data_IF_580296114164
#
_entry.id   IF_580296114164
#
_cell.length_a   1.000
_cell.length_b   1.000
_cell.length_c   1.000
_cell.angle_alpha   90.00
_cell.angle_beta   90.00
_cell.angle_gamma   90.00
#
_symmetry.space_group_name_H-M   'P 1'
#
loop_
_entity.id
_entity.type
_entity.pdbx_description
1 polymer ?
#
# COMPACT_ATOMS: atom_id res chain seq x y z
N UNK A 1 -7.85 -0.73 -34.73
CA UNK A 1 -6.48 -0.99 -33.95
C UNK A 1 -6.95 -0.47 -32.46
N UNK A 2 -6.36 -1.17 -31.62
CA UNK A 2 -7.52 -0.93 -30.30
C UNK A 2 -6.60 0.03 -29.58
N UNK A 3 -7.33 0.46 -29.08
CA UNK A 3 -6.78 1.80 -28.39
C UNK A 3 -6.52 1.48 -26.55
N UNK A 4 -5.59 0.99 -26.20
CA UNK A 4 -5.33 0.62 -24.54
C UNK A 4 -3.79 1.57 -24.28
N UNK A 5 -4.48 1.79 -22.95
CA UNK A 5 -3.13 2.52 -22.49
C UNK A 5 -3.19 1.62 -21.11
N UNK A 6 -2.15 1.36 -20.14
CA UNK A 6 -1.90 1.00 -19.12
C UNK A 6 -1.86 2.03 -18.17
N UNK A 7 -2.29 1.73 -16.81
CA UNK A 7 -2.39 3.08 -15.35
C UNK A 7 -1.66 2.16 -14.54
N UNK A 8 -0.57 2.74 -13.51
CA UNK A 8 -0.15 1.71 -12.68
C UNK A 8 1.40 1.03 -13.12
N UNK A 9 2.37 1.41 -12.20
CA UNK A 9 3.81 0.99 -11.89
C UNK A 9 4.22 -0.52 -11.90
N UNK A 10 4.16 -1.49 -13.05
CA UNK A 10 4.88 -2.86 -13.14
C UNK A 10 6.13 -1.66 -13.97
N UNK A 11 7.45 -1.52 -12.28
CA UNK A 11 8.43 -1.16 -13.24
C UNK A 11 9.02 -3.05 -13.30
N UNK A 12 10.24 -3.00 -14.44
CA UNK A 12 11.13 -3.74 -14.67
C UNK A 12 12.55 -3.64 -14.14
N UNK A 13 12.19 -4.24 -12.71
CA UNK A 13 13.44 -4.00 -12.21
C UNK A 13 14.46 -5.13 -12.27
N UNK A 14 15.77 -4.79 -13.02
CA UNK A 14 16.38 -5.94 -13.54
C UNK A 14 17.96 -5.14 -13.33
N UNK A 15 18.81 -5.44 -12.25
CA UNK A 15 20.17 -5.30 -12.00
C UNK A 15 21.50 -4.67 -13.94
N UNK A 16 22.00 -3.83 -13.42
CA UNK A 16 23.26 -3.63 -15.03
C UNK A 16 23.07 -3.76 -16.31
N UNK A 17 22.74 -3.05 -16.47
CA UNK A 17 21.82 -2.85 -18.16
C UNK A 17 22.69 -3.38 -18.96
N UNK A 18 24.33 -3.18 -18.78
CA UNK A 18 24.70 -4.29 -19.70
C UNK A 18 24.96 -5.22 -19.67
N UNK A 19 24.68 -6.47 -18.86
CA UNK A 19 24.41 -7.49 -18.68
C UNK A 19 22.87 -7.68 -17.79
N UNK A 20 21.52 -8.31 -18.61
CA UNK A 20 20.21 -8.33 -18.21
C UNK A 20 20.39 -9.93 -17.69
N UNK A 21 20.92 -10.66 -17.67
CA UNK A 21 21.22 -12.00 -17.57
C UNK A 21 21.94 -12.54 -16.67
N UNK A 22 23.07 -11.50 -15.97
CA UNK A 22 23.57 -11.80 -15.10
C UNK A 22 23.05 -11.96 -13.41
N UNK A 23 23.21 -12.88 -12.86
CA UNK A 23 22.36 -13.06 -11.51
C UNK A 23 23.08 -12.19 -10.34
N UNK A 24 22.57 -10.68 -9.66
CA UNK A 24 23.37 -9.92 -8.76
C UNK A 24 23.55 -10.32 -7.39
N UNK A 25 22.76 -11.26 -7.39
CA UNK A 25 22.12 -11.88 -6.10
C UNK A 25 21.89 -13.53 -6.19
N UNK A 26 23.07 -14.45 -5.20
CA UNK A 26 22.75 -15.81 -5.61
C UNK A 26 20.93 -16.21 -5.14
N UNK A 27 20.62 -17.19 -6.03
CA UNK A 27 19.07 -17.98 -5.81
C UNK A 27 19.18 -19.21 -5.24
N UNK A 28 20.03 -19.85 -5.04
CA UNK A 28 20.50 -21.03 -3.92
C UNK A 28 20.18 -20.29 -2.33
N UNK A 29 21.19 -19.18 -2.04
CA UNK A 29 20.93 -18.78 -0.54
C UNK A 29 20.07 -17.54 -0.32
N UNK A 30 19.76 -16.57 -1.54
CA UNK A 30 18.53 -15.87 -0.94
C UNK A 30 17.53 -15.77 -1.75
N UNK A 31 16.06 -15.47 -0.98
CA UNK A 31 15.19 -15.80 -1.53
C UNK A 31 14.90 -14.40 -2.01
N UNK A 32 13.46 -14.00 -3.36
CA UNK A 32 13.55 -12.75 -4.15
C UNK A 32 12.42 -12.30 -3.17
N UNK A 33 12.22 -11.02 -3.14
CA UNK A 33 11.02 -10.16 -2.48
C UNK A 33 10.40 -10.47 -3.50
N UNK A 34 9.34 -11.16 -3.46
CA UNK A 34 8.03 -11.21 -4.26
C UNK A 34 7.44 -9.63 -4.15
N UNK A 35 6.85 -9.61 -5.02
CA UNK A 35 6.33 -7.51 -5.57
C UNK A 35 4.70 -8.13 -5.95
N UNK A 36 3.75 -7.20 -4.93
CA UNK A 36 2.30 -7.18 -5.07
C UNK A 36 1.55 -5.83 -5.38
N UNK A 37 1.10 -5.44 -6.78
CA UNK A 37 1.00 -4.00 -6.93
C UNK A 37 -0.24 -4.45 -8.07
N UNK A 38 -0.82 -3.35 -8.05
CA UNK A 38 -1.96 -3.29 -8.99
C UNK A 38 -2.33 -2.21 -10.39
N UNK A 39 -2.59 -2.78 -11.21
CA UNK A 39 -2.79 -1.71 -12.17
C UNK A 39 -4.40 -1.82 -13.16
N UNK A 40 -4.26 -0.57 -13.92
CA UNK A 40 -6.05 -0.49 -14.62
C UNK A 40 -5.40 -0.54 -16.25
N UNK A 41 -6.57 -0.70 -17.05
CA UNK A 41 -6.33 -0.22 -18.37
C UNK A 41 -7.60 0.32 -18.82
N UNK A 42 -7.39 1.22 -19.34
CA UNK A 42 -8.60 2.21 -19.74
C UNK A 42 -9.09 2.61 -21.49
N UNK A 43 -9.80 2.12 -22.03
CA UNK A 43 -9.97 2.18 -23.88
C UNK A 43 -10.92 3.48 -23.84
N UNK A 44 -11.09 3.80 -25.33
CA UNK A 44 -11.66 5.13 -25.93
C UNK A 44 -11.24 6.69 -25.49
N UNK A 45 -12.18 7.67 -24.76
CA UNK A 45 -12.46 8.86 -24.28
C UNK A 45 -10.94 9.05 -23.32
N UNK A 46 -10.50 8.10 -22.50
CA UNK A 46 -9.75 7.83 -21.19
C UNK A 46 -8.82 7.74 -21.66
N UNK A 47 -8.64 6.45 -22.37
CA UNK A 47 -7.26 6.14 -22.98
C UNK A 47 -6.46 7.45 -23.31
N UNK A 48 -7.64 8.17 -24.25
CA UNK A 48 -7.00 9.63 -24.96
C UNK A 48 -6.69 10.60 -24.02
N UNK A 49 -6.89 10.50 -22.85
CA UNK A 49 -6.32 11.62 -21.92
C UNK A 49 -5.16 11.30 -21.29
N UNK A 50 -5.15 9.78 -21.05
CA UNK A 50 -3.86 9.51 -20.72
C UNK A 50 -2.86 9.73 -21.99
N UNK A 51 -3.30 9.23 -22.99
CA UNK A 51 -2.33 9.84 -24.27
C UNK A 51 -1.74 11.48 -24.67
N UNK A 52 -2.38 12.59 -24.20
CA UNK A 52 -3.03 13.69 -24.03
C UNK A 52 -1.78 14.21 -23.08
N UNK A 53 -1.87 13.46 -21.84
CA UNK A 53 -0.97 13.68 -21.02
C UNK A 53 0.67 13.40 -21.34
N UNK A 54 0.63 12.09 -21.89
CA UNK A 54 1.91 12.12 -22.49
C UNK A 54 2.74 12.83 -23.66
N UNK A 55 1.77 12.79 -24.66
CA UNK A 55 2.12 13.88 -25.48
C UNK A 55 2.27 15.49 -24.94
N UNK A 56 2.11 15.72 -24.45
CA UNK A 56 2.44 17.04 -23.09
C UNK A 56 3.46 16.81 -22.58
N UNK A 57 3.47 16.11 -22.01
CA UNK A 57 5.29 15.72 -21.68
C UNK A 57 6.37 15.62 -22.44
N UNK A 58 5.70 14.65 -23.75
CA UNK A 58 7.05 14.37 -24.55
C UNK A 58 7.29 15.64 -25.35
N UNK A 59 6.34 16.35 -26.07
CA UNK A 59 6.57 17.74 -26.47
C UNK A 59 7.28 18.91 -25.40
N UNK A 60 6.99 19.16 -24.08
CA UNK A 60 7.65 19.72 -23.28
C UNK A 60 9.02 19.14 -23.36
N UNK A 61 9.51 18.34 -23.24
CA UNK A 61 11.27 17.44 -22.78
C UNK A 61 11.69 17.88 -24.24
N UNK A 62 11.11 17.27 -25.39
CA UNK A 62 11.43 17.87 -26.64
C UNK A 62 12.23 19.01 -26.81
N UNK A 63 11.32 20.09 -26.39
CA UNK A 63 11.53 21.85 -26.44
C UNK A 63 12.45 21.95 -25.38
N UNK A 64 12.40 21.63 -24.04
CA UNK A 64 13.41 21.82 -23.12
C UNK A 64 15.18 21.47 -23.04
N UNK A 65 15.40 20.67 -24.22
CA UNK A 65 16.62 19.53 -24.32
C UNK A 65 17.05 19.88 -25.41
N UNK A 66 18.45 20.60 -25.57
CA UNK A 66 18.71 21.15 -27.09
C UNK A 66 19.04 19.63 -27.63
N UNK A 67 19.32 18.94 -27.13
CA UNK A 67 19.77 17.13 -27.63
C UNK A 67 18.72 16.42 -28.60
N UNK A 68 16.96 16.80 -28.22
CA UNK A 68 15.63 16.38 -28.51
C UNK A 68 15.25 17.13 -29.46
N UNK A 69 15.94 18.43 -30.00
CA UNK A 69 15.65 19.34 -30.96
C UNK A 69 15.41 18.37 -32.43
N UNK A 70 15.99 17.95 -32.45
CA UNK A 70 16.34 16.75 -33.87
C UNK A 70 15.19 16.33 -34.23
N UNK A 71 15.33 16.27 -35.22
CA UNK A 71 13.53 15.87 -36.21
C UNK A 71 13.43 14.27 -36.09
N UNK A 72 14.30 13.49 -35.69
CA UNK A 72 14.33 11.84 -35.20
C UNK A 72 13.42 12.00 -33.69
N UNK A 73 13.17 12.93 -33.35
CA UNK A 73 12.01 13.09 -32.14
C UNK A 73 11.02 13.97 -32.81
N UNK A 74 10.03 13.53 -33.39
CA UNK A 74 8.82 13.94 -34.03
C UNK A 74 8.30 14.84 -32.82
N UNK A 75 7.26 15.86 -32.80
CA UNK A 75 6.25 16.34 -32.14
C UNK A 75 5.13 15.32 -32.18
N UNK A 76 4.47 15.17 -31.25
CA UNK A 76 3.37 14.40 -31.37
C UNK A 76 2.05 15.10 -31.33
N UNK A 77 0.99 14.76 -31.78
CA UNK A 77 -0.13 15.35 -31.74
C UNK A 77 -1.56 14.54 -31.20
N UNK A 78 -2.21 15.23 -30.57
CA UNK A 78 -3.61 14.50 -29.63
C UNK A 78 -4.42 13.95 -30.76
N UNK A 79 -5.05 12.48 -31.54
CA UNK A 79 -6.13 11.84 -31.45
C UNK A 79 -7.57 12.78 -31.07
N UNK A 80 -8.64 13.24 -32.26
CA UNK A 80 -9.59 13.74 -31.81
C UNK A 80 -10.41 13.01 -31.35
N UNK A 81 -11.13 13.72 -30.64
CA UNK A 81 -12.20 12.81 -29.58
C UNK A 81 -13.46 12.54 -30.31
N UNK A 82 -13.84 13.05 -31.55
CA UNK A 82 -14.42 12.54 -32.32
C UNK A 82 -14.56 10.81 -32.66
N UNK A 83 -13.49 10.78 -32.85
CA UNK A 83 -13.05 8.89 -33.44
C UNK A 83 -12.85 8.33 -32.26
N UNK A 84 -13.58 8.72 -31.18
CA UNK A 84 -13.09 7.62 -29.95
C UNK A 84 -14.89 6.98 -29.77
N UNK A 85 -15.03 6.19 -29.24
CA UNK A 85 -15.88 5.06 -29.24
C UNK A 85 -16.38 5.93 -27.90
N UNK A 86 -17.71 5.55 -27.64
CA UNK A 86 -18.57 6.16 -26.20
C UNK A 86 -18.87 5.23 -25.20
N UNK A 87 -17.53 4.38 -24.97
CA UNK A 87 -17.44 3.63 -23.93
C UNK A 87 -17.47 4.38 -22.64
N UNK A 88 -18.12 3.76 -20.84
CA UNK A 88 -18.12 4.29 -20.21
C UNK A 88 -16.35 4.81 -19.65
N UNK A 89 -16.67 6.26 -19.67
CA UNK A 89 -15.21 7.23 -19.13
C UNK A 89 -14.75 7.09 -17.63
N UNK A 90 -13.63 6.34 -17.29
CA UNK A 90 -12.92 6.51 -15.69
C UNK A 90 -12.49 7.61 -15.93
N UNK A 91 -13.02 8.52 -14.80
CA UNK A 91 -11.72 9.94 -14.82
C UNK A 91 -10.64 9.85 -14.84
N UNK A 92 -10.03 10.59 -15.57
CA UNK A 92 -8.55 10.32 -15.59
C UNK A 92 -7.63 11.48 -14.83
N UNK A 93 -7.01 11.22 -14.04
CA UNK A 93 -6.19 12.48 -13.16
C UNK A 93 -4.93 12.84 -13.28
N UNK A 94 -4.65 13.69 -13.78
CA UNK A 94 -3.17 13.91 -14.57
C UNK A 94 -2.71 15.15 -13.60
N UNK A 95 -3.20 15.13 -12.60
CA UNK A 95 -2.59 15.97 -11.16
C UNK A 95 -2.18 15.84 -10.28
N UNK A 96 -1.28 15.95 -9.66
CA UNK A 96 -1.46 15.45 -8.21
C UNK A 96 -2.15 15.77 -7.59
N UNK A 97 -2.73 17.23 -7.38
CA UNK A 97 -3.72 17.57 -7.13
C UNK A 97 -5.10 17.04 -7.17
N UNK A 98 -5.34 17.00 -8.54
CA UNK A 98 -6.39 16.28 -8.41
C UNK A 98 -6.81 14.75 -8.32
N UNK A 99 -5.40 13.92 -8.13
CA UNK A 99 -5.57 12.94 -7.52
C UNK A 99 -5.59 13.27 -5.81
N UNK A 100 -4.57 14.04 -5.22
CA UNK A 100 -5.58 14.32 -3.68
C UNK A 100 -6.61 15.00 -3.71
N UNK A 101 -7.03 15.10 -4.41
CA UNK A 101 -8.68 16.10 -4.13
C UNK A 101 -9.38 14.80 -4.58
N UNK A 102 -9.74 13.91 -5.45
CA UNK A 102 -10.09 12.85 -5.97
C UNK A 102 -10.25 11.74 -4.27
N UNK A 103 -8.78 11.21 -3.61
CA UNK A 103 -8.20 10.53 -2.48
C UNK A 103 -9.80 11.72 -1.36
N UNK A 104 -9.81 12.85 -1.16
CA UNK A 104 -9.93 13.48 -0.09
C UNK A 104 -11.54 13.36 -0.25
N UNK A 105 -11.95 13.65 -1.25
CA UNK A 105 -13.58 13.43 -1.54
C UNK A 105 -13.92 11.98 -1.56
N UNK A 106 -13.74 11.00 -2.64
CA UNK A 106 -13.70 9.66 -1.74
C UNK A 106 -13.08 8.91 -0.39
N UNK A 107 -12.90 9.46 0.20
CA UNK A 107 -12.91 9.29 1.68
C UNK A 107 -14.10 10.07 2.82
N UNK A 108 -13.97 11.16 2.16
CA UNK A 108 -15.12 12.04 2.87
C UNK A 108 -17.12 11.43 2.25
N UNK A 109 -16.56 11.01 1.27
CA UNK A 109 -17.85 10.04 0.61
C UNK A 109 -18.55 9.13 1.17
N UNK A 110 -17.57 8.08 1.61
CA UNK A 110 -17.19 6.70 1.88
C UNK A 110 -18.92 6.84 2.84
N UNK A 111 -19.39 5.48 3.04
CA UNK A 111 -20.59 4.93 4.17
C UNK A 111 -20.47 3.82 4.71
N UNK A 112 -19.65 2.79 4.18
CA UNK A 112 -19.22 1.37 4.98
C UNK A 112 -17.86 1.52 5.22
N UNK A 113 -16.84 1.42 4.37
CA UNK A 113 -15.44 0.95 4.07
C UNK A 113 -14.83 2.15 3.10
N UNK A 114 -13.50 1.56 3.63
CA UNK A 114 -12.46 2.28 2.67
C UNK A 114 -11.06 0.64 2.42
N UNK A 115 -10.55 0.34 1.84
CA UNK A 115 -9.51 -0.28 1.56
C UNK A 115 -8.29 0.24 1.01
N UNK A 116 -7.45 0.09 1.27
CA UNK A 116 -6.00 1.05 1.13
C UNK A 116 -5.44 -0.27 0.38
N UNK A 117 -4.64 -0.14 -0.50
CA UNK A 117 -3.19 -0.84 -0.53
C UNK A 117 -2.26 0.18 -1.44
N UNK A 118 -1.10 0.53 -0.44
CA UNK A 118 -0.18 1.96 -0.44
C UNK A 118 1.15 1.03 0.24
N UNK A 119 1.78 1.51 -1.08
CA UNK A 119 3.73 1.73 -0.74
C UNK A 119 3.93 2.10 0.49
N UNK A 120 3.56 3.63 0.27
CA UNK A 120 3.90 4.66 1.76
C UNK A 120 2.52 5.14 2.17
N UNK A 121 2.56 5.49 3.59
CA UNK A 121 1.37 6.11 4.55
C UNK A 121 2.00 7.16 5.04
N UNK A 122 2.31 8.10 4.40
CA UNK A 122 2.92 9.29 5.29
C UNK A 122 2.03 10.40 4.91
N UNK A 123 1.14 11.23 5.86
CA UNK A 123 0.12 11.90 6.10
C UNK A 123 0.20 12.30 7.33
N UNK A 124 -1.17 12.86 8.10
CA UNK A 124 -1.37 13.76 8.93
C UNK A 124 -1.02 14.96 8.93
N UNK A 125 -0.94 16.03 8.19
CA UNK A 125 -0.59 17.32 8.26
C UNK A 125 -0.08 17.98 9.66
N UNK A 126 1.19 18.38 9.72
CA UNK A 126 1.38 19.11 10.97
C UNK A 126 1.08 20.63 10.38
N UNK A 127 1.47 20.80 9.17
CA UNK A 127 1.96 22.19 8.41
C UNK A 127 3.09 22.86 7.94
N UNK A 128 4.19 21.36 8.49
CA UNK A 128 5.90 21.81 9.07
C UNK A 128 6.46 20.69 8.16
N UNK A 129 6.50 19.63 8.28
CA UNK A 129 7.06 18.78 7.76
C UNK A 129 6.10 17.79 6.75
N UNK A 130 5.02 17.36 7.05
CA UNK A 130 3.59 17.07 6.43
C UNK A 130 2.99 17.65 6.36
N UNK A 131 2.34 17.79 5.00
CA UNK A 131 1.47 18.74 4.51
C UNK A 131 -0.31 18.08 3.44
N UNK A 132 0.06 16.95 2.98
CA UNK A 132 -1.47 16.13 2.44
C UNK A 132 -2.53 15.62 3.50
N UNK A 133 -3.15 15.97 3.62
CA UNK A 133 -4.74 15.58 3.85
C UNK A 133 -5.21 14.31 4.47
N UNK A 134 -4.65 13.15 3.67
CA UNK A 134 -5.42 12.03 3.52
C UNK A 134 -5.55 11.31 5.17
N UNK A 135 -4.67 11.26 5.80
CA UNK A 135 -4.53 10.83 7.12
C UNK A 135 -5.76 11.85 7.99
N UNK A 136 -6.00 12.46 8.07
CA UNK A 136 -7.08 13.77 8.68
C UNK A 136 -8.10 13.15 7.99
N UNK A 137 -8.49 13.22 6.72
CA UNK A 137 -9.67 12.77 6.04
C UNK A 137 -10.21 11.37 6.63
N UNK A 138 -9.31 10.74 6.82
CA UNK A 138 -9.92 9.25 7.50
C UNK A 138 -9.98 9.41 8.77
N UNK A 139 -9.57 10.25 9.87
CA UNK A 139 -9.46 10.41 11.47
C UNK A 139 -11.30 10.71 11.32
N UNK A 140 -11.54 12.41 10.38
CA UNK A 140 -12.79 12.84 10.44
C UNK A 140 -13.72 11.71 9.83
N UNK A 141 -13.44 10.92 8.98
CA UNK A 141 -14.10 9.82 8.56
C UNK A 141 -14.87 8.79 9.34
N UNK A 142 -13.69 8.13 10.41
CA UNK A 142 -13.96 7.20 11.62
C UNK A 142 -14.49 7.95 12.20
N UNK A 143 -14.21 9.32 12.76
CA UNK A 143 -15.12 10.14 14.26
C UNK A 143 -16.47 9.98 13.93
N UNK A 144 -17.05 10.42 12.66
CA UNK A 144 -18.50 10.65 11.98
C UNK A 144 -18.69 9.77 12.12
N UNK A 145 -18.43 8.35 11.34
CA UNK A 145 -19.03 6.86 12.49
C UNK A 145 -18.98 6.96 13.33
N UNK A 146 -18.40 6.89 14.18
CA UNK A 146 -18.49 6.68 15.74
C UNK A 146 -19.54 7.27 16.22
N UNK A 147 -19.36 8.90 16.09
CA UNK A 147 -20.67 9.55 16.33
C UNK A 147 -21.50 9.50 16.09
N UNK A 148 -21.81 8.99 14.90
CA UNK A 148 -23.32 8.50 14.19
C UNK A 148 -23.53 6.79 14.98
N UNK A 149 -22.71 6.33 15.47
CA UNK A 149 -23.13 5.17 15.82
C UNK A 149 -22.95 3.55 14.64
N UNK A 150 -22.52 4.39 13.38
CA UNK A 150 -22.63 3.38 12.02
C UNK A 150 -21.06 2.21 12.15
N UNK A 151 -21.66 1.34 11.57
CA UNK A 151 -20.33 0.27 11.15
C UNK A 151 -19.70 1.35 10.17
N UNK A 152 -18.57 1.03 9.98
CA UNK A 152 -17.39 1.41 9.22
C UNK A 152 -16.34 0.84 9.44
N UNK A 153 -15.60 0.55 8.51
CA UNK A 153 -14.35 -0.32 8.19
C UNK A 153 -13.13 0.70 7.54
N UNK A 154 -12.03 0.74 7.66
CA UNK A 154 -10.65 1.13 7.42
C UNK A 154 -9.71 -0.30 7.11
N UNK A 155 -9.30 -0.55 5.83
CA UNK A 155 -8.44 -1.42 5.96
C UNK A 155 -7.26 -0.77 5.18
N UNK A 156 -5.64 -1.27 6.10
CA UNK A 156 -4.88 -0.28 5.18
C UNK A 156 -3.15 -1.77 4.96
N UNK A 157 -3.19 -1.97 3.57
CA UNK A 157 -2.31 -2.61 3.78
C UNK A 157 -1.09 -2.36 2.76
N UNK A 158 0.09 -2.56 3.54
CA UNK A 158 1.63 -1.35 3.42
C UNK A 158 2.82 -2.50 3.13
N UNK A 159 3.61 -2.03 2.86
CA UNK A 159 4.88 -2.91 3.17
C UNK A 159 5.60 -2.90 4.05
N UNK A 160 5.93 -4.24 5.01
CA UNK A 160 6.09 -4.38 6.41
C UNK A 160 7.40 -3.59 6.35
N UNK A 161 8.04 -3.27 5.40
CA UNK A 161 9.07 -2.48 5.37
C UNK A 161 9.48 -1.51 4.01
N UNK A 162 10.35 -0.40 4.36
CA UNK A 162 10.42 0.78 2.62
C UNK A 162 11.28 -0.31 2.09
N UNK A 163 11.21 0.01 1.11
CA UNK A 163 12.39 -1.22 -0.28
C UNK A 163 13.16 0.11 -0.54
N UNK A 164 14.07 0.06 0.17
CA UNK A 164 15.66 0.20 -0.04
C UNK A 164 16.72 -0.82 0.46
N UNK A 165 17.73 -0.38 -0.28
CA UNK A 165 18.77 -1.36 0.71
C UNK A 165 19.14 -0.73 1.87
N UNK A 166 19.05 -2.06 2.28
CA UNK A 166 19.92 -1.31 4.34
C UNK A 166 19.57 -2.87 4.36
N UNK A 167 20.51 -3.27 5.89
CA UNK A 167 20.53 -4.47 6.40
C UNK A 167 19.36 -3.94 7.56
N UNK A 168 18.45 -4.30 7.70
CA UNK A 168 17.41 -4.48 8.47
C UNK A 168 18.12 -5.61 10.03
N UNK A 169 19.11 -6.26 10.31
CA UNK A 169 19.21 -6.91 11.04
C UNK A 169 19.96 -5.76 11.96
N UNK A 170 20.83 -4.71 11.55
CA UNK A 170 21.22 -3.30 12.16
C UNK A 170 20.48 -2.13 12.12
N UNK A 171 19.36 -2.25 12.31
CA UNK A 171 17.92 -1.74 12.68
C UNK A 171 17.89 -0.64 11.02
N UNK A 172 18.23 -1.52 9.99
CA UNK A 172 18.12 -0.87 8.55
C UNK A 172 19.21 0.29 8.33
N UNK A 173 19.11 1.12 7.16
CA UNK A 173 19.75 2.00 6.52
C UNK A 173 19.08 3.33 7.06
N UNK A 174 19.83 4.49 7.01
CA UNK A 174 19.23 6.08 7.46
C UNK A 174 17.85 6.05 6.77
N UNK A 175 17.95 5.58 5.36
CA UNK A 175 16.64 6.17 4.41
C UNK A 175 15.49 4.99 4.81
N UNK A 176 15.76 3.66 4.96
CA UNK A 176 14.89 3.38 5.84
C UNK A 176 13.96 3.65 6.66
N UNK A 177 15.19 4.20 7.87
CA UNK A 177 14.19 4.25 9.52
C UNK A 177 13.83 5.58 9.04
N UNK A 178 14.36 6.60 8.49
CA UNK A 178 13.51 7.68 8.10
C UNK A 178 12.24 7.79 7.35
N UNK A 179 11.96 7.03 6.31
CA UNK A 179 10.15 6.18 6.26
C UNK A 179 9.66 5.88 7.10
N UNK A 180 10.13 5.28 7.40
CA UNK A 180 9.44 4.15 8.94
C UNK A 180 8.85 5.31 9.90
N UNK A 181 9.64 6.36 10.08
CA UNK A 181 9.53 7.83 11.15
C UNK A 181 8.12 7.83 10.72
N UNK A 182 8.25 8.27 9.47
CA UNK A 182 6.95 9.13 9.19
C UNK A 182 5.43 8.08 8.55
N UNK A 183 5.92 6.71 8.41
CA UNK A 183 4.85 6.11 8.19
C UNK A 183 4.30 5.63 9.59
N UNK A 184 5.03 5.32 10.89
CA UNK A 184 4.62 5.51 11.83
C UNK A 184 4.04 6.79 12.89
N UNK A 185 4.83 7.65 12.22
CA UNK A 185 3.83 9.44 12.65
C UNK A 185 2.52 9.26 12.21
N UNK A 186 2.56 8.49 10.71
CA UNK A 186 0.82 8.52 10.63
C UNK A 186 -0.08 7.96 11.00
N UNK A 187 0.67 6.89 11.36
CA UNK A 187 -0.81 5.34 12.11
C UNK A 187 -0.57 5.61 13.51
N UNK A 188 0.62 5.75 14.61
CA UNK A 188 0.44 5.82 15.85
C UNK A 188 1.45 6.59 16.57
N UNK A 189 2.68 7.06 15.96
CA UNK A 189 3.73 8.05 16.79
C UNK A 189 3.10 9.15 16.81
N UNK A 190 3.10 10.03 17.88
CA UNK A 190 3.11 11.41 17.97
C UNK A 190 1.54 11.78 17.97
N UNK A 191 1.29 13.57 18.20
CA UNK A 191 -0.12 13.35 18.49
C UNK A 191 -0.87 13.76 16.72
N UNK A 192 -0.96 13.85 15.99
CA UNK A 192 -0.98 13.84 14.75
C UNK A 192 -1.81 12.53 14.09
N UNK A 193 -0.58 11.67 14.91
CA UNK A 193 -1.30 9.64 14.55
C UNK A 193 -2.86 9.91 14.50
N UNK A 194 -2.94 9.06 13.31
CA UNK A 194 -4.71 8.41 13.67
C UNK A 194 -4.80 8.19 14.85
N UNK A 195 -4.01 7.32 15.35
CA UNK A 195 -4.61 6.14 16.63
C UNK A 195 -4.97 7.12 17.60
N UNK A 196 -3.65 7.94 18.13
CA UNK A 196 -3.35 8.92 19.08
C UNK A 196 -4.81 10.03 18.77
N UNK A 197 -5.08 10.23 17.87
CA UNK A 197 -6.10 11.30 17.19
C UNK A 197 -7.60 10.61 17.72
N UNK A 198 -7.83 9.11 17.19
CA UNK A 198 -8.61 8.56 17.26
C UNK A 198 -9.11 8.49 19.06
N UNK A 199 -8.17 7.95 20.10
CA UNK A 199 -7.80 7.71 20.89
C UNK A 199 -8.47 8.83 22.11
N UNK A 200 -8.56 10.35 21.49
CA UNK A 200 -8.83 11.64 22.02
C UNK A 200 -10.32 11.33 22.25
N UNK A 201 -11.18 10.94 21.27
CA UNK A 201 -12.40 11.02 20.99
C UNK A 201 -12.78 9.56 21.14
N UNK A 202 -12.44 8.39 21.68
CA UNK A 202 -13.27 6.66 21.87
C UNK A 202 -12.07 6.39 22.75
N UNK A 203 -12.58 5.13 23.74
CA UNK A 203 -12.18 4.04 24.68
C UNK A 203 -10.72 3.49 23.76
N UNK A 204 -9.66 3.56 24.49
CA UNK A 204 -8.50 3.15 24.29
C UNK A 204 -8.21 1.57 23.23
N UNK A 205 -9.64 0.75 23.31
CA UNK A 205 -9.23 -0.11 21.98
C UNK A 205 -10.44 -0.26 21.27
N UNK A 206 -11.56 1.01 21.10
CA UNK A 206 -12.47 0.85 20.25
C UNK A 206 -11.98 1.83 18.75
N UNK A 207 -11.03 1.79 18.50
CA UNK A 207 -10.34 2.52 17.25
C UNK A 207 -10.10 1.08 16.25
N UNK A 208 -9.78 -0.23 17.32
CA UNK A 208 -9.76 -1.38 16.11
C UNK A 208 -10.58 -1.53 15.69
N UNK A 209 -12.02 -1.69 15.84
CA UNK A 209 -13.00 -1.71 15.40
C UNK A 209 -13.14 -0.92 13.93
N UNK A 210 -12.58 0.32 13.86
CA UNK A 210 -12.64 1.00 12.78
C UNK A 210 -11.70 1.26 11.63
N UNK A 211 -10.33 0.56 12.15
CA UNK A 211 -9.13 0.72 11.48
C UNK A 211 -7.99 -0.52 11.87
N UNK A 212 -7.70 -1.51 10.81
CA UNK A 212 -6.66 -2.55 10.31
C UNK A 212 -5.51 -1.78 10.07
N UNK A 213 -4.10 -2.08 10.32
CA UNK A 213 -2.64 -2.00 9.62
C UNK A 213 -2.34 -2.91 9.28
N UNK A 214 -2.03 -3.70 8.07
CA UNK A 214 -1.58 -4.95 8.09
C UNK A 214 -0.37 -4.41 7.19
N UNK A 215 0.05 -5.77 7.11
CA UNK A 215 1.27 -5.79 5.82
C UNK A 215 1.16 -7.19 5.11
N UNK A 216 2.18 -7.75 4.36
CA UNK A 216 1.68 -9.28 3.32
C UNK A 216 3.10 -9.86 4.16
N UNK A 217 3.24 -10.97 4.08
CA UNK A 217 4.56 -12.28 4.07
C UNK A 217 3.84 -13.55 3.87
N UNK A 218 4.97 -13.82 2.95
CA UNK A 218 4.95 -15.32 2.94
C UNK A 218 6.44 -16.74 3.39
N UNK A 219 6.62 -17.23 3.42
CA UNK A 219 7.54 -18.97 3.15
C UNK A 219 7.67 -19.53 2.19
N UNK A 220 8.48 -20.41 1.83
CA UNK A 220 8.52 -21.30 1.18
C UNK A 220 10.13 -21.98 1.77
N UNK A 221 10.19 -23.38 1.46
CA UNK A 221 11.56 -24.16 1.38
C UNK A 221 12.17 -23.89 0.07
N UNK A 222 14.03 -23.51 0.32
CA UNK A 222 14.86 -23.47 -0.15
C UNK A 222 16.11 -23.64 0.20
N UNK A 223 16.66 -24.72 -0.91
CA UNK A 223 17.50 -26.15 -0.68
C UNK A 223 17.37 -26.69 1.09
N UNK A 224 16.55 -27.02 1.40
CA UNK A 224 16.53 -28.19 2.73
C UNK A 224 15.84 -27.05 3.36
N UNK A 225 16.45 -25.51 3.72
CA UNK A 225 15.87 -24.11 4.50
C UNK A 225 14.24 -23.66 4.42
N UNK A 226 13.96 -23.69 5.61
CA UNK A 226 12.58 -22.85 5.50
C UNK A 226 13.25 -21.48 5.76
N UNK A 227 12.78 -20.53 4.40
CA UNK A 227 12.42 -19.13 4.39
C UNK A 227 11.50 -18.36 4.48
N UNK A 228 11.65 -17.32 4.59
CA UNK A 228 10.73 -16.11 4.90
C UNK A 228 10.88 -14.85 3.78
N UNK A 229 9.80 -14.22 4.00
CA UNK A 229 10.01 -12.84 2.92
C UNK A 229 8.74 -12.03 2.78
N UNK A 230 8.76 -10.75 3.45
CA UNK A 230 7.69 -9.92 3.43
C UNK A 230 7.33 -9.76 1.35
N UNK A 231 6.21 -9.25 1.44
CA UNK A 231 5.40 -9.72 0.11
C UNK A 231 5.00 -8.15 -0.19
N UNK A 232 6.55 -7.53 -1.11
CA UNK A 232 6.31 -5.92 -1.30
C UNK A 232 5.41 -5.56 -2.01
N UNK A 233 4.00 -4.49 -1.11
CA UNK A 233 2.97 -4.02 -1.35
C UNK A 233 3.67 -2.90 -2.20
N UNK A 234 3.40 -2.71 -3.42
CA UNK A 234 3.66 -1.59 -4.38
C UNK A 234 2.91 -0.94 -4.59
N UNK A 235 1.90 -1.36 -4.82
CA UNK A 235 0.03 -1.01 -5.27
C UNK A 235 -0.08 0.70 -4.69
N UNK A 236 -0.56 1.48 -5.49
CA UNK A 236 -1.41 2.32 -4.95
C UNK A 236 -2.95 2.78 -5.62
N UNK A 237 -3.81 2.09 -4.50
CA UNK A 237 -4.61 2.08 -4.86
C UNK A 237 -5.74 2.61 -3.65
N UNK A 238 -6.97 2.95 -3.36
CA UNK A 238 -8.29 2.74 -2.87
C UNK A 238 -9.67 2.59 -3.62
N UNK A 239 -10.20 1.45 -2.39
CA UNK A 239 -11.37 1.21 -2.94
C UNK A 239 -12.55 2.11 -1.38
N UNK A 240 -13.29 2.15 -1.76
CA UNK A 240 -14.47 2.97 -1.25
C UNK A 240 -15.74 2.22 -1.07
N UNK A 241 -16.20 1.55 -0.91
CA UNK A 241 -18.07 1.08 -0.87
C UNK A 241 -18.36 0.38 -1.73
N UNK A 242 -17.05 -0.51 -1.91
CA UNK A 242 -17.50 -1.66 -3.48
C UNK A 242 -18.27 -0.73 -4.73
N UNK A 243 -17.82 0.66 -4.78
CA UNK A 243 -18.44 0.90 -5.56
C UNK A 243 -17.59 2.50 -6.71
N UNK A 244 -16.65 2.02 -6.06
CA UNK A 244 -15.25 3.79 -6.32
C UNK A 244 -14.03 3.24 -6.29
N UNK A 245 -12.92 3.33 -7.34
CA UNK A 245 -11.77 2.56 -7.23
C UNK A 245 -10.82 3.73 -7.90
N UNK A 246 -9.80 4.08 -6.88
CA UNK A 246 -8.75 4.88 -7.87
C UNK A 246 -7.67 4.07 -7.84
N UNK A 247 -6.67 4.02 -8.83
CA UNK A 247 -6.03 3.07 -9.22
C UNK A 247 -4.47 3.94 -10.02
N UNK A 248 -3.50 4.11 -9.40
CA UNK A 248 -2.66 5.10 -10.30
C UNK A 248 -0.68 4.80 -9.60
N UNK A 249 0.14 5.55 -10.17
CA UNK A 249 1.22 5.62 -9.35
C UNK A 249 1.52 6.73 -7.98
N UNK A 250 0.24 6.98 -7.68
CA UNK A 250 0.42 8.29 -6.55
C UNK A 250 0.31 7.81 -4.92
N UNK A 251 1.61 7.52 -4.47
CA UNK A 251 2.02 7.04 -3.12
C UNK A 251 0.86 8.06 -1.85
N UNK A 252 0.55 7.56 -0.55
CA UNK A 252 0.09 8.06 0.13
C UNK A 252 1.49 8.83 0.69
N UNK A 253 1.90 9.91 0.21
CA UNK A 253 2.85 10.83 0.79
C UNK A 253 3.09 12.24 0.07
N UNK A 254 3.43 13.64 0.31
CA UNK A 254 3.61 14.26 -0.16
C UNK A 254 4.14 14.65 -1.43
N UNK A 255 5.13 13.85 -1.58
CA UNK A 255 5.87 13.77 -2.78
C UNK A 255 5.08 13.10 -3.92
N UNK A 256 3.63 12.41 -3.86
CA UNK A 256 3.15 11.80 -5.10
C UNK A 256 1.65 12.84 -4.56
N UNK A 257 1.45 13.24 -3.62
CA UNK A 257 0.40 14.21 -3.83
C UNK A 257 -0.27 15.97 -3.95
N UNK A 258 0.87 16.32 -3.13
CA UNK A 258 1.04 17.78 -3.74
C UNK A 258 1.27 18.72 -5.19
N UNK A 259 1.51 17.63 -6.02
CA UNK A 259 1.60 18.24 -7.15
C UNK A 259 2.85 19.35 -8.00
N UNK A 260 3.57 19.20 -6.86
CA UNK A 260 4.66 20.25 -7.19
C UNK A 260 6.13 19.55 -6.99
N UNK A 261 5.82 18.18 -6.84
CA UNK A 261 6.95 17.20 -6.37
C UNK A 261 7.48 16.25 -7.99
N UNK A 262 6.93 14.90 -7.52
CA UNK A 262 6.87 13.56 -8.30
C UNK A 262 5.62 13.82 -9.38
N UNK A 263 5.90 13.73 -10.66
CA UNK A 263 4.63 13.56 -11.28
C UNK A 263 4.17 12.47 -11.44
N UNK A 264 2.77 12.14 -11.26
CA UNK A 264 2.03 11.07 -10.84
C UNK A 264 0.35 11.16 -11.79
N UNK A 265 0.06 9.64 -12.04
CA UNK A 265 -1.06 9.55 -12.84
C UNK A 265 -1.99 8.51 -12.21
N UNK A 266 -3.13 8.98 -11.90
CA UNK A 266 -4.22 7.95 -12.00
C UNK A 266 -5.75 8.04 -12.23
N UNK A 267 -6.20 6.94 -12.59
CA UNK A 267 -7.72 7.05 -12.46
C UNK A 267 -8.38 6.38 -11.78
N UNK A 268 -10.02 7.20 -11.48
CA UNK A 268 -11.07 7.26 -10.72
C UNK A 268 -12.14 6.39 -11.58
N UNK A 269 -12.17 5.66 -11.05
CA UNK A 269 -13.20 4.54 -11.16
C UNK A 269 -15.07 5.07 -10.44
N UNK A 270 -15.78 5.01 -10.63
CA UNK A 270 -17.24 4.93 -10.34
C UNK A 270 -18.01 4.11 -11.11
N UNK A 271 -18.36 3.01 -10.36
CA UNK A 271 -19.24 1.61 -10.94
C UNK A 271 -20.61 2.42 -11.64
N UNK A 272 -21.06 2.44 -12.47
CA UNK A 272 -22.58 2.79 -13.08
C UNK A 272 -23.06 1.38 -12.79
N UNK A 273 -22.95 0.20 -12.91
CA UNK A 273 -23.44 -1.21 -13.37
C UNK A 273 -23.34 -1.53 -12.17
N UNK A 274 -24.44 -1.89 -11.25
CA UNK A 274 -24.68 -2.80 -9.87
C UNK A 274 -25.06 -3.87 -10.15
N UNK A 275 -24.78 -4.83 -8.99
CA UNK A 275 -25.21 -6.10 -9.16
C UNK A 275 -25.13 -5.91 -7.39
N UNK A 276 -26.32 -7.10 -7.16
CA UNK A 276 -26.52 -7.71 -5.74
C UNK A 276 -25.50 -8.03 -5.12
N UNK A 277 -24.98 -7.65 -3.60
CA UNK A 277 -24.10 -7.80 -2.82
C UNK A 277 -24.63 -7.72 -1.48
N UNK A 278 -23.90 -7.83 -0.29
CA UNK A 278 -24.00 -8.13 0.82
C UNK A 278 -23.27 -6.58 1.47
N UNK A 279 -23.58 -5.91 2.33
CA UNK A 279 -23.08 -4.97 3.02
C UNK A 279 -23.91 -4.60 4.48
N UNK A 280 -22.89 -5.41 5.53
CA UNK A 280 -23.31 -5.19 6.90
C UNK A 280 -24.84 -6.41 6.75
N UNK A 281 -25.11 -7.42 6.44
CA UNK A 281 -25.48 -8.54 6.95
C UNK A 281 -26.92 -8.29 5.80
N UNK A 282 -27.20 -7.02 5.09
CA UNK A 282 -28.29 -6.04 4.55
C UNK A 282 -28.25 -6.50 2.90
N UNK A 283 -28.92 -6.38 1.60
CA UNK A 283 -28.90 -6.27 0.84
C UNK A 283 -27.71 -5.33 0.48
N UNK A 284 -27.32 -5.18 -0.77
CA UNK A 284 -26.37 -3.80 -1.13
C UNK A 284 -26.48 -4.10 -2.29
N UNK A 285 -26.76 -2.88 -3.41
CA UNK A 285 -25.87 -2.89 -4.88
C UNK A 285 -25.00 -1.94 -4.85
N UNK A 286 -23.53 -3.11 -5.41
CA UNK A 286 -22.29 -2.52 -4.97
C UNK A 286 -22.20 -2.87 -7.11
N UNK A 287 -20.82 -1.84 -7.10
CA UNK A 287 -20.62 -1.67 -8.34
C UNK A 287 -19.77 -2.80 -9.15
N UNK A 288 -20.07 -2.87 -10.26
CA UNK A 288 -19.55 -4.96 -10.71
C UNK A 288 -17.66 -4.55 -10.70
N UNK A 289 -17.45 -3.71 -10.75
CA UNK A 289 -15.86 -3.59 -11.01
C UNK A 289 -15.76 -3.35 -9.69
N UNK A 290 -15.46 -2.25 -8.75
CA UNK A 290 -15.14 -2.35 -7.28
C UNK A 290 -15.53 -3.57 -6.34
N UNK A 291 -16.53 -4.41 -6.76
CA UNK A 291 -16.49 -5.79 -5.66
C UNK A 291 -15.66 -6.60 -6.34
N UNK A 292 -16.01 -6.92 -7.73
CA UNK A 292 -15.10 -7.82 -8.22
C UNK A 292 -13.25 -7.76 -7.33
N UNK A 293 -13.04 -6.30 -8.08
CA UNK A 293 -11.46 -6.24 -7.49
C UNK A 293 -11.13 -6.51 -6.04
N UNK A 294 -12.13 -5.66 -5.61
CA UNK A 294 -12.29 -5.98 -3.69
C UNK A 294 -12.33 -7.13 -3.62
N UNK A 295 -13.30 -8.50 -4.22
CA UNK A 295 -12.79 -9.72 -3.83
C UNK A 295 -11.66 -10.43 -4.55
N UNK A 296 -10.91 -10.08 -5.34
CA UNK A 296 -10.22 -10.55 -5.40
C UNK A 296 -9.01 -10.29 -5.04
N UNK A 297 -8.60 -8.88 -4.41
CA UNK A 297 -7.81 -8.47 -3.15
C UNK A 297 -7.62 -9.41 -1.73
N UNK A 298 -9.21 -9.45 -1.36
CA UNK A 298 -9.09 -10.45 -0.21
C UNK A 298 -8.71 -11.65 -0.48
N UNK A 299 -9.75 -12.08 -1.49
CA UNK A 299 -9.22 -13.98 -1.76
C UNK A 299 -8.05 -14.07 -2.07
N UNK A 300 -7.20 -13.14 -2.37
CA UNK A 300 -5.69 -13.31 -2.43
C UNK A 300 -4.72 -13.10 -0.84
N UNK A 301 -5.21 -11.81 -0.35
CA UNK A 301 -4.29 -11.37 1.03
C UNK A 301 -4.99 -12.43 1.74
N UNK A 302 -5.71 -13.12 2.33
CA UNK A 302 -6.79 -14.13 2.96
C UNK A 302 -6.62 -15.50 2.54
N UNK A 303 -6.06 -15.78 1.27
CA UNK A 303 -5.88 -17.02 0.83
C UNK A 303 -7.12 -17.60 0.16
N UNK A 304 -8.22 -17.33 0.60
CA UNK A 304 -9.74 -17.80 0.10
C UNK A 304 -9.81 -18.50 -1.38
N UNK A 305 -8.99 -18.22 -2.35
CA UNK A 305 -8.46 -19.15 -3.64
C UNK A 305 -8.56 -20.34 -3.57
N UNK A 306 -7.35 -20.82 -1.78
CA UNK A 306 -7.38 -22.41 -1.47
C UNK A 306 -8.48 -22.71 -0.70
N UNK A 307 -9.04 -22.06 0.06
CA UNK A 307 -9.71 -22.45 1.03
C UNK A 307 -11.42 -21.89 0.78
N UNK A 308 -12.85 -22.51 0.45
CA UNK A 308 -13.64 -21.82 0.32
C UNK A 308 -14.46 -21.43 1.63
N UNK A 309 -13.92 -21.58 2.77
CA UNK A 309 -14.86 -21.82 3.80
C UNK A 309 -14.53 -20.07 4.41
N UNK A 310 -13.45 -19.41 3.65
CA UNK A 310 -13.42 -17.97 4.30
C UNK A 310 -14.41 -17.10 3.02
N UNK A 311 -15.83 -16.44 3.94
CA UNK A 311 -16.37 -16.31 3.19
C UNK A 311 -15.87 -14.44 3.30
N UNK A 312 -15.85 -13.71 2.00
CA UNK A 312 -15.37 -12.33 1.82
C UNK A 312 -16.31 -11.63 1.16
N UNK A 313 -17.21 -12.09 1.29
CA UNK A 313 -18.52 -11.48 0.34
C UNK A 313 -19.27 -9.99 1.18
N UNK A 314 -18.75 -10.26 2.51
CA UNK A 314 -19.56 -8.86 3.33
C UNK A 314 -18.37 -7.82 4.02
N UNK A 315 -17.95 -6.91 3.33
CA UNK A 315 -16.28 -6.26 3.90
C UNK A 315 -16.46 -5.64 5.17
N UNK A 316 -17.98 -5.57 5.98
CA UNK A 316 -17.85 -4.65 7.14
C UNK A 316 -18.37 -5.16 8.32
N UNK A 317 -19.56 -7.00 8.04
CA UNK A 317 -20.02 -7.39 9.18
C UNK A 317 -18.80 -7.68 10.21
N UNK A 318 -18.99 -7.71 11.19
CA UNK A 318 -18.34 -8.21 12.85
C UNK A 318 -17.83 -9.62 12.09
N UNK A 319 -18.42 -10.37 11.83
CA UNK A 319 -17.96 -12.40 11.64
C UNK A 319 -16.41 -12.06 10.56
N UNK A 320 -16.93 -11.37 9.64
CA UNK A 320 -15.55 -10.82 8.67
C UNK A 320 -14.63 -10.29 8.92
N UNK A 321 -14.51 -8.92 9.62
CA UNK A 321 -13.56 -8.15 10.24
C UNK A 321 -12.83 -9.10 11.27
N UNK A 322 -13.74 -9.57 12.48
CA UNK A 322 -13.10 -9.62 13.68
C UNK A 322 -12.52 -11.06 13.24
N UNK A 323 -13.73 -12.04 12.62
CA UNK A 323 -13.25 -13.79 13.08
C UNK A 323 -12.21 -14.17 11.67
N UNK A 324 -12.47 -13.42 10.82
CA UNK A 324 -11.67 -13.84 9.83
C UNK A 324 -10.57 -12.36 9.34
N UNK A 325 -10.54 -11.27 9.22
CA UNK A 325 -9.76 -10.26 8.47
C UNK A 325 -8.52 -9.96 10.39
N UNK A 326 -9.04 -9.77 11.19
CA UNK A 326 -7.79 -9.49 12.20
C UNK A 326 -7.52 -10.85 12.80
N UNK A 327 -8.38 -12.06 12.78
CA UNK A 327 -7.97 -13.65 13.32
C UNK A 327 -6.76 -13.68 12.42
N UNK A 328 -6.94 -13.67 10.80
CA UNK A 328 -6.07 -14.68 9.70
C UNK A 328 -4.43 -13.23 10.24
N UNK A 329 -4.61 -12.07 10.25
CA UNK A 329 -3.62 -11.35 10.50
C UNK A 329 -2.72 -11.64 11.72
N UNK A 330 -3.59 -11.32 13.02
CA UNK A 330 -3.07 -11.88 14.04
C UNK A 330 -2.53 -13.24 14.62
N UNK A 331 -3.06 -13.99 13.22
CA UNK A 331 -2.06 -15.49 14.04
C UNK A 331 -1.01 -15.59 12.97
N UNK A 332 -1.35 -15.66 12.11
CA UNK A 332 -0.45 -15.49 10.69
C UNK A 332 1.26 -14.50 11.55
N UNK A 333 0.75 -13.03 12.04
CA UNK A 333 1.95 -12.82 12.31
C UNK A 333 2.54 -13.43 13.59
N UNK A 334 1.46 -13.45 14.52
CA UNK A 334 2.38 -14.90 15.79
C UNK A 334 3.11 -15.94 15.13
N UNK A 335 2.64 -16.75 14.19
CA UNK A 335 3.45 -17.71 13.62
C UNK A 335 4.73 -17.37 12.85
N UNK A 336 5.10 -16.49 12.30
CA UNK A 336 5.90 -15.64 11.65
C UNK A 336 6.58 -15.30 12.54
N UNK A 337 6.38 -14.84 13.49
CA UNK A 337 7.30 -14.10 14.41
C UNK A 337 7.77 -15.08 15.64
N UNK A 338 7.04 -16.15 15.63
CA UNK A 338 7.47 -17.63 16.20
C UNK A 338 8.54 -18.92 15.47
N UNK A 339 8.04 -18.29 14.26
CA UNK A 339 8.82 -19.68 13.36
C UNK A 339 9.91 -18.88 12.88
N UNK A 340 10.23 -17.67 12.61
CA UNK A 340 11.43 -17.25 11.90
C UNK A 340 11.79 -15.82 12.35
N UNK A 341 11.45 -15.60 13.99
CA UNK A 341 11.86 -14.68 14.42
C UNK A 341 12.16 -13.12 13.39
N UNK A 342 11.46 -13.33 12.07
CA UNK A 342 11.36 -12.19 11.17
C UNK A 342 11.02 -10.80 11.91
N UNK A 343 11.65 -9.86 10.90
CA UNK A 343 11.31 -8.57 11.24
C UNK A 343 10.76 -8.06 10.22
N UNK A 344 9.73 -6.97 10.74
CA UNK A 344 9.77 -6.17 11.94
C UNK A 344 8.94 -7.04 12.76
N UNK A 345 9.28 -6.39 14.07
CA UNK A 345 8.13 -6.90 15.06
C UNK A 345 7.76 -6.22 16.31
N UNK A 346 6.57 -6.08 17.06
CA UNK A 346 6.30 -5.46 18.70
C UNK A 346 7.31 -6.02 19.48
N UNK A 347 7.97 -7.29 19.60
CA UNK A 347 8.61 -7.87 20.41
C UNK A 347 10.13 -6.92 20.59
N UNK A 348 10.65 -5.73 19.50
CA UNK A 348 11.52 -5.27 19.31
C UNK A 348 11.10 -3.87 19.02
N UNK A 349 11.52 -3.38 20.68
CA UNK A 349 11.25 -1.87 20.51
C UNK A 349 12.32 -0.47 20.76
N UNK A 350 13.88 -1.26 21.12
CA UNK A 350 14.99 -0.61 20.69
C UNK A 350 15.96 -1.86 20.47
N UNK A 351 17.36 -1.04 19.89
CA UNK A 351 18.06 -1.87 19.39
C UNK A 351 18.78 -2.65 19.72
N UNK A 352 18.83 -2.64 22.00
CA UNK A 352 19.03 -3.67 22.75
C UNK A 352 18.22 -4.99 22.75
N UNK A 353 16.81 -4.61 22.49
CA UNK A 353 15.86 -5.79 22.03
C UNK A 353 16.23 -6.58 20.73
N UNK A 354 16.77 -5.83 19.58
CA UNK A 354 17.17 -6.29 18.59
C UNK A 354 18.23 -6.90 18.34
N UNK A 355 19.33 -6.89 19.51
CA UNK A 355 20.42 -7.97 19.06
C UNK A 355 20.09 -8.46 20.16
N UNK A 356 19.21 -8.74 21.31
CA UNK A 356 19.00 -9.70 22.11
C UNK A 356 18.12 -10.99 21.36
N UNK A 357 17.20 -10.34 20.04
CA UNK A 357 16.19 -10.78 19.49
C UNK A 357 16.60 -11.94 18.41
N UNK A 358 17.83 -11.31 17.88
CA UNK A 358 18.31 -11.82 16.37
C UNK A 358 19.49 -13.09 17.35
N UNK A 359 19.88 -13.04 18.75
CA UNK A 359 21.30 -14.03 19.00
C UNK A 359 20.10 -15.33 19.45
N UNK A 360 19.02 -15.17 19.84
CA UNK A 360 17.96 -16.55 20.18
C UNK A 360 17.32 -17.24 18.53
N UNK A 361 17.47 -18.17 18.19
CA UNK A 361 17.36 -18.76 17.28
C UNK A 361 15.65 -19.23 17.51
N UNK A 362 14.61 -19.06 16.02
CA UNK A 362 13.41 -19.42 16.02
C UNK A 362 13.45 -20.93 15.35
N UNK A 363 11.92 -21.31 15.73
CA UNK A 363 11.96 -22.69 15.29
C UNK A 363 12.11 -23.39 13.98
N UNK A 364 12.35 -22.29 13.03
CA UNK A 364 12.81 -22.39 11.55
C UNK A 364 14.33 -23.53 11.70
N UNK A 365 15.15 -23.14 12.91
CA UNK A 365 16.54 -22.90 13.14
C UNK A 365 16.78 -24.28 14.20
N UNK A 366 16.00 -23.90 15.37
CA UNK A 366 16.03 -25.00 16.70
C UNK A 366 15.15 -26.49 16.44
N UNK A 367 14.02 -26.39 15.63
CA UNK A 367 13.05 -27.27 15.83
C UNK A 367 12.46 -27.33 14.13
N UNK A 368 13.02 -27.41 12.86
CA UNK A 368 12.25 -27.72 11.65
C UNK A 368 11.16 -28.41 11.61
N UNK A 369 10.80 -29.36 12.14
CA UNK A 369 9.73 -30.58 12.31
C UNK A 369 8.32 -29.47 12.69
N UNK A 370 8.53 -29.44 14.10
CA UNK A 370 7.33 -28.04 14.38
C UNK A 370 7.43 -26.91 13.86
N UNK A 371 8.09 -26.47 13.06
CA UNK A 371 8.52 -24.76 12.14
C UNK A 371 7.17 -25.30 11.22
N UNK A 372 7.72 -26.85 10.65
CA UNK A 372 6.47 -26.72 9.47
C UNK A 372 5.14 -27.12 10.08
N UNK A 373 5.14 -27.41 11.15
CA UNK A 373 3.37 -28.30 11.40
C UNK A 373 2.59 -26.64 11.82
N UNK A 374 3.37 -25.57 12.10
CA UNK A 374 3.19 -24.41 12.72
C UNK A 374 2.93 -23.73 11.48
N UNK A 375 3.64 -23.67 10.36
CA UNK A 375 3.60 -23.02 9.18
C UNK A 375 2.31 -23.49 8.43
N UNK A 376 1.69 -24.90 8.29
CA UNK A 376 0.14 -25.39 8.19
C UNK A 376 -0.73 -24.45 8.33
N UNK A 377 -0.66 -23.93 9.34
CA UNK A 377 -1.99 -23.15 10.00
C UNK A 377 -1.59 -21.75 9.64
N UNK A 378 -0.78 -21.36 8.60
CA UNK A 378 -1.22 -20.01 7.86
C UNK A 378 -2.13 -20.07 6.76
N UNK A 379 -3.07 -18.98 6.47
CA UNK A 379 -3.61 -18.74 5.37
C UNK A 379 -3.46 -17.76 4.70
N UNK A 380 -3.32 -17.23 3.65
CA UNK A 380 -3.29 -16.10 3.06
C UNK A 380 -2.01 -15.66 3.19
N UNK A 381 -1.50 -14.42 3.18
CA UNK A 381 -0.30 -13.54 3.67
C UNK A 381 -0.29 -12.09 4.11
N UNK A 382 -1.90 -12.11 4.70
CA UNK A 382 -2.14 -11.24 5.46
C UNK A 382 -1.11 -10.87 6.97
N UNK A 383 -0.35 -9.98 7.37
CA UNK A 383 0.09 -10.50 9.03
C UNK A 383 -0.55 -8.95 9.73
N UNK A 384 -0.68 -8.93 10.55
CA UNK A 384 -0.88 -7.50 11.23
C UNK A 384 0.49 -6.92 11.39
N UNK A 385 0.45 -5.55 11.64
CA UNK A 385 1.40 -4.19 10.98
C UNK A 385 1.79 -4.40 12.23
N UNK A 386 3.53 -4.36 12.70
CA UNK A 386 3.97 -3.98 13.84
C UNK A 386 3.96 -2.98 14.43
N UNK A 387 2.81 -2.04 15.08
CA UNK A 387 2.80 -0.84 15.80
C UNK A 387 3.94 -0.48 16.39
N UNK A 388 4.65 -1.15 17.17
CA UNK A 388 5.73 -0.87 18.64
C UNK A 388 7.35 -0.92 18.18
N UNK A 389 7.74 -1.54 16.80
CA UNK A 389 8.60 -1.88 16.02
C UNK A 389 9.72 -0.43 16.25
N UNK A 390 10.93 -0.54 17.34
CA UNK A 390 11.34 0.67 17.24
C UNK A 390 11.02 1.47 18.19
N UNK A 391 10.14 1.20 18.56
CA UNK A 391 9.08 2.50 19.14
C UNK A 391 9.52 3.38 20.32
N UNK A 392 10.66 3.00 20.89
CA UNK A 392 11.98 3.84 21.71
C UNK A 392 13.08 4.30 21.19
N UNK A 393 13.03 4.72 19.96
CA UNK A 393 14.00 4.90 19.17
C UNK A 393 13.57 6.05 17.93
N UNK A 394 14.45 7.37 18.30
CA UNK A 394 14.50 8.20 17.43
C UNK A 394 14.73 7.53 15.75
N UNK A 395 14.21 7.47 14.78
CA UNK A 395 14.12 6.96 13.50
C UNK A 395 14.55 8.06 12.75
N UNK A 396 14.37 9.24 12.96
CA UNK A 396 15.37 10.23 12.27
C UNK A 396 16.79 9.86 12.07
N UNK A 397 17.10 10.55 10.50
CA UNK A 397 18.54 10.55 10.69
C UNK A 397 19.17 11.47 11.40
N UNK A 398 20.57 11.52 11.74
CA UNK A 398 20.93 11.70 12.83
C UNK A 398 21.55 13.23 11.96
N UNK A 399 21.59 14.26 12.35
CA UNK A 399 21.88 15.72 11.69
C UNK A 399 23.68 15.61 10.65
N UNK A 400 24.54 14.61 11.68
CA UNK A 400 25.87 14.61 11.23
C UNK A 400 25.61 13.40 9.78
N UNK A 401 24.79 13.01 9.37
CA UNK A 401 24.78 11.61 8.76
C UNK A 401 24.35 12.34 7.06
N UNK A 402 24.65 12.03 6.31
CA UNK A 402 23.95 12.62 4.83
C UNK A 402 22.57 12.61 4.27
N UNK A 403 22.21 11.38 5.19
CA UNK A 403 20.29 11.75 4.97
C UNK A 403 19.85 12.56 5.87
N UNK A 404 20.56 13.20 7.42
CA UNK A 404 20.35 14.13 8.02
C UNK A 404 20.39 15.15 7.64
N UNK A 405 21.92 15.47 6.64
CA UNK A 405 21.58 16.87 5.65
C UNK A 405 20.89 17.05 4.68
N UNK A 406 20.37 16.04 4.19
CA UNK A 406 19.24 16.46 2.83
C UNK A 406 17.95 16.94 3.56
N UNK A 407 17.03 17.63 3.46
CA UNK A 407 16.13 18.25 3.21
C UNK A 407 15.03 16.98 3.35
N UNK A 408 14.38 17.50 4.80
CA UNK A 408 13.07 16.52 4.77
C UNK A 408 12.28 16.03 3.93
N UNK A 409 11.85 16.77 3.27
CA UNK A 409 10.59 16.55 2.09
C UNK A 409 11.25 15.49 1.36
N UNK A 410 12.85 15.61 1.19
CA UNK A 410 13.03 13.46 0.53
C UNK A 410 12.24 12.41 0.76
N UNK A 411 12.08 12.68 2.25
CA UNK A 411 11.33 11.75 3.15
C UNK A 411 9.54 11.37 2.60
N UNK A 412 9.28 12.73 2.69
CA UNK A 412 7.67 12.94 2.88
C UNK A 412 7.11 12.74 2.07
#
# INVERSE_FOLDING_TARGET
>A
MWEMSPCGRIFLPCGNFWSPHTHFIDRYTTPRMPWHDISSVVHGKAARDVARHFIQRWNFCKIMKPKYHSLSYPYLLPKSHSSASELMVPGVLRSAESIHNAYLQTIARSKHFIYIENQFFISCSDNKMVYNKIGEALIERILRAHKEGKKFRVYVVTPLLPGFEGDITTGGGNALQAVMHFNYRTMIRGEYSIISQLKKEMDELQWMNYISFCGLRTHAELEGRLVTELVYVHSKMLIADDNTVIIGSANINDRSMLGKRDSEVAVIIEDSETVTAVMDGHEYQAGRYALALRLECFRTVLGAHMDTTIDVSDPISDRFYKDVWMTTAGRNATIYEKVFRCLPSSLVRNMSELESYQTNPGLAQSDPGKAQEELRRIRGFLVQFPLDFLSEQNLMPSVGTKEGMVPTEIWT
#
